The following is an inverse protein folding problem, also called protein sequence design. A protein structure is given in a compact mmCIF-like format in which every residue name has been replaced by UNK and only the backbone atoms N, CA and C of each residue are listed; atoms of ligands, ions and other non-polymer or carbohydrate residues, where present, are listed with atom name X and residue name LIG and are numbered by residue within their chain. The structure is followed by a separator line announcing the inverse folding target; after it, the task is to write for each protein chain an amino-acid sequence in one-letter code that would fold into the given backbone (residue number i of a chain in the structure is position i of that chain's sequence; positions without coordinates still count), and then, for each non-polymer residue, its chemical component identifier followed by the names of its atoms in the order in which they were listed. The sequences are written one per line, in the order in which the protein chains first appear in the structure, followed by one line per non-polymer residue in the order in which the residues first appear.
data_IF_572398367552
#
_entry.id   IF_572398367552
#
_cell.length_a   1.000
_cell.length_b   1.000
_cell.length_c   1.000
_cell.angle_alpha   90.00
_cell.angle_beta   90.00
_cell.angle_gamma   90.00
#
_symmetry.space_group_name_H-M   'P 1'
#
loop_
_entity.id
_entity.type
_entity.pdbx_description
1 polymer ?
#
# COMPACT_ATOMS: atom_id res chain seq x y z
N UNK A 1 -17.49 27.99 -29.83
CA UNK A 1 -18.88 27.17 -29.13
C UNK A 1 -19.58 27.74 -27.96
N UNK A 2 -20.29 28.30 -28.00
CA UNK A 2 -21.25 28.32 -26.63
C UNK A 2 -21.00 27.57 -25.23
N UNK A 3 -20.14 28.05 -24.10
CA UNK A 3 -19.87 27.62 -23.02
C UNK A 3 -21.23 27.24 -22.17
N UNK A 4 -21.87 25.78 -21.84
CA UNK A 4 -22.45 25.60 -20.90
C UNK A 4 -22.87 25.81 -19.14
N UNK A 5 -23.19 25.85 -18.40
CA UNK A 5 -23.12 25.84 -17.09
C UNK A 5 -23.21 24.61 -16.74
N UNK A 6 -22.00 24.41 -16.05
CA UNK A 6 -22.24 23.13 -15.33
C UNK A 6 -23.53 22.85 -14.53
N UNK A 7 -24.14 23.31 -13.63
CA UNK A 7 -25.19 23.30 -12.76
C UNK A 7 -26.89 23.15 -13.93
N UNK A 8 -26.40 23.38 -15.67
CA UNK A 8 -27.55 22.97 -16.52
C UNK A 8 -27.65 21.74 -16.66
N UNK A 9 -26.41 20.56 -16.41
CA UNK A 9 -26.44 19.73 -16.68
C UNK A 9 -27.37 18.69 -15.92
N UNK A 10 -27.76 18.76 -14.55
CA UNK A 10 -28.50 18.62 -13.36
C UNK A 10 -28.38 16.85 -13.38
N UNK A 11 -26.79 17.27 -13.10
CA UNK A 11 -26.03 15.45 -13.51
C UNK A 11 -26.37 15.15 -11.52
N UNK A 12 -26.90 13.92 -11.15
CA UNK A 12 -26.67 13.01 -9.80
C UNK A 12 -25.69 12.29 -9.72
N UNK A 13 -25.16 12.10 -8.66
CA UNK A 13 -24.36 11.42 -7.85
C UNK A 13 -25.11 9.11 -8.31
N UNK A 14 -24.73 8.92 -8.86
CA UNK A 14 -24.73 7.63 -9.03
C UNK A 14 -24.54 6.36 -8.18
N UNK A 15 -25.68 5.57 -7.34
CA UNK A 15 -25.22 5.11 -6.40
C UNK A 15 -25.82 3.18 -6.83
N UNK A 16 -25.32 2.80 -8.20
CA UNK A 16 -25.98 1.13 -8.95
C UNK A 16 -24.94 0.66 -8.11
N UNK A 17 -25.93 -0.43 -7.59
CA UNK A 17 -25.19 -1.97 -7.24
C UNK A 17 -25.47 -2.82 -8.28
N UNK A 18 -25.00 -4.44 -8.33
CA UNK A 18 -24.98 -4.95 -8.84
C UNK A 18 -25.19 -6.35 -7.82
N UNK A 19 -26.34 -7.21 -8.13
CA UNK A 19 -26.54 -8.26 -7.06
C UNK A 19 -25.50 -9.47 -7.69
N UNK A 20 -25.17 -10.29 -6.81
CA UNK A 20 -24.18 -11.29 -7.46
C UNK A 20 -24.61 -12.36 -5.76
N UNK A 21 -24.51 -13.76 -6.48
CA UNK A 21 -24.89 -14.63 -5.58
C UNK A 21 -23.28 -15.37 -5.30
N UNK A 22 -23.29 -15.43 -3.70
CA UNK A 22 -21.88 -16.43 -3.34
C UNK A 22 -22.78 -17.14 -2.41
N UNK A 23 -22.76 -18.60 -2.47
CA UNK A 23 -23.85 -19.78 -1.49
C UNK A 23 -24.78 -19.14 -1.82
N UNK A 24 -25.52 -19.09 -0.47
CA UNK A 24 -27.39 -18.70 -0.48
C UNK A 24 -26.64 -17.22 0.30
N UNK A 25 -26.27 -16.22 -0.80
CA UNK A 25 -26.17 -14.61 -0.13
C UNK A 25 -26.23 -14.02 -1.48
N UNK A 26 -27.15 -12.84 -1.62
CA UNK A 26 -27.24 -12.02 -2.19
C UNK A 26 -25.87 -11.02 -1.84
N UNK A 27 -24.67 -11.01 -2.47
CA UNK A 27 -24.04 -9.70 -2.30
C UNK A 27 -24.29 -8.68 -3.31
N UNK A 28 -24.05 -7.70 -2.76
CA UNK A 28 -24.12 -6.05 -3.49
C UNK A 28 -22.57 -5.62 -4.06
N UNK A 29 -22.45 -5.61 -5.37
CA UNK A 29 -21.20 -4.91 -5.76
C UNK A 29 -21.21 -3.69 -6.33
N UNK A 30 -21.05 -2.78 -5.42
CA UNK A 30 -20.95 -1.18 -6.13
C UNK A 30 -20.53 -1.06 -7.62
N UNK A 31 -21.01 -0.54 -8.25
CA UNK A 31 -20.63 -0.19 -9.92
C UNK A 31 -19.50 1.38 -9.99
N UNK A 32 -19.72 1.79 -8.66
CA UNK A 32 -19.05 3.01 -8.75
C UNK A 32 -18.33 3.23 -7.39
N UNK A 33 -17.05 3.77 -7.29
CA UNK A 33 -16.92 4.30 -6.05
C UNK A 33 -16.20 5.63 -6.18
N UNK A 34 -16.70 6.46 -4.96
CA UNK A 34 -15.80 7.72 -4.86
C UNK A 34 -14.77 8.22 -5.26
N UNK A 35 -14.10 9.71 -5.62
CA UNK A 35 -12.46 9.22 -5.66
C UNK A 35 -11.91 9.24 -4.29
N UNK A 36 -12.61 9.95 -3.16
CA UNK A 36 -11.83 9.82 -2.01
C UNK A 36 -12.05 8.17 -1.18
N UNK A 37 -12.37 7.55 -1.95
CA UNK A 37 -13.06 6.46 -1.30
C UNK A 37 -12.09 5.80 -2.12
N UNK A 38 -11.57 5.58 -3.54
CA UNK A 38 -10.48 5.19 -4.10
C UNK A 38 -8.83 5.84 -3.64
N UNK A 39 -8.90 7.21 -3.55
CA UNK A 39 -7.71 7.36 -2.70
C UNK A 39 -7.67 7.07 -1.63
N UNK A 40 -8.69 6.68 -0.74
CA UNK A 40 -7.88 6.17 0.44
C UNK A 40 -7.97 4.56 0.44
N UNK A 41 -8.51 3.70 -0.16
CA UNK A 41 -8.05 2.24 -0.87
C UNK A 41 -6.84 2.34 -1.45
N UNK A 42 -6.38 3.14 -2.30
CA UNK A 42 -4.90 3.08 -2.58
C UNK A 42 -3.98 3.16 -1.56
N UNK A 43 -4.31 4.41 -0.52
CA UNK A 43 -3.25 4.25 0.64
C UNK A 43 -3.49 2.92 1.74
N UNK A 44 -4.45 2.73 1.31
CA UNK A 44 -4.54 1.33 2.74
C UNK A 44 -3.48 0.15 2.11
N UNK A 45 -3.92 -0.63 0.71
CA UNK A 45 -2.98 -0.86 -0.06
C UNK A 45 -1.74 -0.72 0.34
N UNK A 46 -0.89 0.53 0.00
CA UNK A 46 0.10 0.75 0.03
C UNK A 46 0.47 0.64 1.17
N UNK A 47 -0.14 1.22 2.56
CA UNK A 47 0.19 0.85 4.02
C UNK A 47 0.71 -0.46 4.29
N UNK A 48 -0.09 -1.49 4.48
CA UNK A 48 -0.42 -2.59 4.10
C UNK A 48 0.83 -3.51 3.83
N UNK A 49 1.22 -3.11 2.17
CA UNK A 49 1.88 -3.90 1.39
C UNK A 49 3.15 -4.06 1.44
N UNK A 50 3.71 -3.36 2.71
CA UNK A 50 5.70 -3.14 3.08
C UNK A 50 5.75 -4.11 3.80
N UNK A 51 7.37 -4.81 2.97
CA UNK A 51 8.14 -5.99 3.33
C UNK A 51 8.72 -4.91 4.62
N UNK A 52 9.72 -6.17 5.37
CA UNK A 52 10.97 -5.49 6.53
C UNK A 52 11.80 -4.57 6.34
N UNK A 53 11.71 -4.44 4.96
CA UNK A 53 12.91 -3.28 4.41
C UNK A 53 12.45 -2.08 4.12
N UNK A 54 10.45 -2.19 4.37
CA UNK A 54 10.18 -1.18 3.74
C UNK A 54 9.92 -0.84 2.28
N UNK A 55 9.85 -1.71 1.51
CA UNK A 55 9.67 -1.57 0.31
C UNK A 55 8.70 -2.54 -0.04
N UNK A 56 7.79 -2.16 -0.90
CA UNK A 56 6.45 -2.66 -1.73
C UNK A 56 6.49 -4.01 -1.98
N UNK A 57 5.86 -4.43 -1.81
CA UNK A 57 6.09 -6.23 -1.66
C UNK A 57 4.91 -6.58 -2.91
N UNK A 58 5.44 -7.14 -4.26
CA UNK A 58 4.33 -7.40 -5.12
C UNK A 58 3.15 -8.30 -5.01
N UNK A 59 3.62 -9.31 -4.45
CA UNK A 59 2.86 -10.48 -3.78
C UNK A 59 1.40 -9.40 -2.41
N UNK A 60 1.95 -8.76 -1.50
CA UNK A 60 1.21 -8.50 -0.84
C UNK A 60 0.21 -7.51 -1.17
N UNK A 61 0.63 -6.77 -2.08
CA UNK A 61 -0.04 -5.77 -3.09
C UNK A 61 -1.62 -6.30 -3.33
N UNK A 62 -1.07 -6.95 -4.38
CA UNK A 62 -1.79 -8.25 -4.54
C UNK A 62 -2.91 -8.71 -3.98
N UNK A 63 -2.44 -9.47 -2.78
CA UNK A 63 -3.50 -9.74 -1.72
C UNK A 63 -4.34 -9.03 -1.24
N UNK A 64 -3.18 -8.01 -0.73
CA UNK A 64 -3.99 -6.71 0.13
C UNK A 64 -4.96 -5.86 -0.58
N UNK A 65 -4.29 -5.58 -1.90
CA UNK A 65 -5.60 -5.10 -2.99
C UNK A 65 -6.69 -5.63 -3.20
N UNK A 66 -6.52 -6.95 -3.23
CA UNK A 66 -8.06 -7.93 -3.69
C UNK A 66 -8.63 -7.78 -2.62
N UNK A 67 -8.24 -7.63 -1.47
CA UNK A 67 -9.33 -7.55 -0.40
C UNK A 67 -9.89 -6.52 0.48
N UNK A 68 -8.93 -5.20 0.43
CA UNK A 68 -9.41 -4.02 -0.39
C UNK A 68 -10.50 -3.43 -0.97
N UNK A 69 -10.01 -4.03 -2.47
CA UNK A 69 -11.57 -3.86 -3.65
C UNK A 69 -12.75 -4.59 -2.67
N UNK A 70 -12.38 -5.81 -2.62
CA UNK A 70 -13.73 -6.70 -1.79
C UNK A 70 -14.35 -5.50 -0.72
N UNK A 71 -13.58 -5.56 -0.16
CA UNK A 71 -14.52 -4.56 1.29
C UNK A 71 -14.98 -3.33 0.88
N UNK A 72 -14.26 -2.63 -0.09
CA UNK A 72 -14.76 -1.37 -0.95
C UNK A 72 -15.40 -1.37 -1.64
N UNK A 73 -16.01 -2.28 -2.54
CA UNK A 73 -16.83 -2.67 -3.36
C UNK A 73 -17.95 -3.06 -2.97
N UNK A 74 -18.07 -4.20 -2.06
CA UNK A 74 -19.18 -5.30 -1.58
C UNK A 74 -19.47 -4.48 -0.11
N UNK A 75 -20.83 -5.58 0.54
CA UNK A 75 -21.20 -5.43 1.37
C UNK A 75 -20.84 -6.69 2.64
N UNK A 76 -20.01 -7.23 2.18
CA UNK A 76 -19.25 -8.12 2.54
C UNK A 76 -18.05 -7.56 3.52
N UNK A 77 -18.22 -7.81 5.26
CA UNK A 77 -17.34 -7.70 6.05
C UNK A 77 -16.09 -8.46 6.75
N UNK A 78 -15.32 -8.17 7.03
CA UNK A 78 -14.20 -9.43 7.82
C UNK A 78 -14.60 -8.92 9.50
N UNK A 79 -13.89 -10.06 10.23
CA UNK A 79 -13.84 -9.55 11.41
C UNK A 79 -12.39 -9.57 11.75
N UNK A 80 -11.70 -8.84 12.87
CA UNK A 80 -10.41 -8.18 13.14
C UNK A 80 -9.50 -9.99 12.87
N UNK A 81 -10.57 -10.24 13.90
CA UNK A 81 -9.39 -11.86 13.84
C UNK A 81 -9.04 -12.53 12.17
N UNK A 82 -10.04 -12.35 11.31
CA UNK A 82 -9.93 -12.85 9.82
C UNK A 82 -9.15 -11.97 9.19
N UNK A 83 -8.57 -10.62 9.35
CA UNK A 83 -7.79 -9.69 9.24
C UNK A 83 -6.14 -9.71 9.55
N UNK A 84 -6.33 -10.49 10.85
CA UNK A 84 -5.08 -10.60 10.95
C UNK A 84 -3.96 -11.49 10.09
N UNK A 85 -4.55 -12.51 9.94
CA UNK A 85 -4.26 -13.62 8.78
C UNK A 85 -4.80 -13.46 6.86
N UNK A 86 -4.24 -12.32 6.41
CA UNK A 86 -4.70 -11.97 5.29
C UNK A 86 -4.15 -12.84 4.17
N UNK A 87 -2.97 -13.92 4.00
CA UNK A 87 -2.90 -14.85 2.84
C UNK A 87 -3.97 -16.12 3.07
N UNK A 88 -4.20 -16.13 4.40
CA UNK A 88 -5.40 -17.43 4.71
C UNK A 88 -6.88 -17.06 4.16
N UNK A 89 -7.41 -15.73 4.26
CA UNK A 89 -8.29 -15.12 3.91
C UNK A 89 -8.36 -14.88 2.61
N UNK A 90 -7.05 -14.38 1.77
CA UNK A 90 -7.20 -14.42 0.43
C UNK A 90 -7.16 -15.93 -0.23
N UNK A 91 -6.32 -16.63 0.79
CA UNK A 91 -6.56 -18.56 -0.28
C UNK A 91 -8.04 -18.73 -0.30
N UNK A 92 -9.06 -18.50 0.88
CA UNK A 92 -10.14 -18.54 1.29
C UNK A 92 -10.69 -18.64 -0.04
N UNK A 93 -11.36 -16.99 0.04
CA UNK A 93 -12.15 -16.37 -1.05
C UNK A 93 -11.60 -17.08 -2.50
N UNK A 94 -10.19 -17.00 -2.82
CA UNK A 94 -9.72 -17.41 -3.86
C UNK A 94 -10.04 -18.72 -4.33
N UNK A 95 -10.35 -19.67 -3.60
CA UNK A 95 -10.23 -21.15 -3.86
C UNK A 95 -11.75 -21.37 -3.89
N UNK A 96 -13.13 -20.74 -3.32
CA UNK A 96 -14.25 -20.80 -3.32
C UNK A 96 -14.64 -19.84 -4.74
N UNK A 97 -13.82 -19.09 -5.54
CA UNK A 97 -13.86 -18.64 -6.92
C UNK A 97 -14.94 -17.57 -6.72
N UNK A 98 -14.90 -16.67 -5.08
CA UNK A 98 -15.17 -15.62 -4.61
C UNK A 98 -14.63 -14.17 -5.30
N UNK A 99 -12.98 -14.48 -5.40
CA UNK A 99 -12.48 -13.15 -6.01
C UNK A 99 -13.04 -12.92 -7.06
N UNK A 100 -13.10 -13.75 -8.09
CA UNK A 100 -13.24 -13.34 -9.46
C UNK A 100 -14.81 -13.13 -9.40
N UNK A 101 -15.57 -13.80 -8.53
CA UNK A 101 -17.15 -13.79 -8.83
C UNK A 101 -17.35 -12.00 -9.13
N UNK A 102 -16.97 -11.39 -7.78
CA UNK A 102 -16.91 -9.97 -7.18
C UNK A 102 -16.24 -9.33 -8.49
N UNK A 103 -14.95 -9.51 -8.87
CA UNK A 103 -14.23 -8.63 -10.06
C UNK A 103 -15.37 -8.38 -11.13
N UNK A 104 -15.27 -9.81 -11.99
CA UNK A 104 -16.44 -9.52 -13.00
C UNK A 104 -17.31 -9.06 -12.67
N UNK A 105 -18.00 -8.79 -11.50
CA UNK A 105 -19.19 -7.83 -11.25
C UNK A 105 -18.93 -6.37 -11.44
N UNK A 106 -17.75 -6.07 -10.79
CA UNK A 106 -17.15 -4.32 -11.50
C UNK A 106 -17.20 -4.27 -12.87
N UNK A 107 -17.47 -3.19 -13.38
CA UNK A 107 -17.42 -2.41 -14.66
C UNK A 107 -15.64 -2.95 -14.53
N UNK A 108 -15.44 -2.63 -15.75
CA UNK A 108 -13.91 -3.39 -16.37
C UNK A 108 -13.28 -1.98 -16.47
N UNK A 109 -13.72 -0.92 -16.93
CA UNK A 109 -13.06 0.58 -16.43
C UNK A 109 -12.96 1.01 -15.13
N UNK A 110 -13.74 0.58 -14.14
CA UNK A 110 -13.91 1.04 -12.67
C UNK A 110 -12.77 0.27 -11.95
N UNK A 111 -12.86 -1.29 -12.32
CA UNK A 111 -11.53 -1.80 -11.97
C UNK A 111 -10.50 -1.36 -12.42
N UNK A 112 -10.14 -1.11 -13.46
CA UNK A 112 -8.80 -0.64 -14.09
C UNK A 112 -8.41 0.45 -13.53
N UNK A 113 -9.11 1.27 -13.08
CA UNK A 113 -9.19 2.65 -12.60
C UNK A 113 -8.04 2.23 -11.55
N UNK A 114 -8.66 1.43 -10.33
CA UNK A 114 -8.10 1.66 -9.25
C UNK A 114 -6.46 0.72 -9.66
N UNK A 115 -6.91 -0.61 -9.69
CA UNK A 115 -5.76 -0.81 -10.09
C UNK A 115 -4.82 -0.62 -10.85
N UNK A 116 -4.19 0.94 -11.69
CA UNK A 116 -3.79 1.95 -12.80
C UNK A 116 -3.19 2.63 -11.21
N UNK A 117 -4.08 3.08 -10.59
CA UNK A 117 -4.23 3.94 -9.19
C UNK A 117 -2.94 3.01 -8.25
N UNK A 118 -2.99 1.82 -8.19
CA UNK A 118 -2.20 1.28 -7.39
C UNK A 118 -0.86 0.77 -7.72
N UNK A 119 -0.79 1.04 -9.14
CA UNK A 119 0.93 0.39 -9.29
C UNK A 119 1.26 1.62 -9.78
N UNK A 120 0.67 2.92 -10.53
CA UNK A 120 0.85 4.19 -10.80
C UNK A 120 1.90 4.62 -9.77
N UNK A 121 1.44 4.23 -8.10
CA UNK A 121 1.80 4.72 -6.75
C UNK A 121 3.00 4.28 -6.58
N UNK A 122 2.92 3.17 -6.56
CA UNK A 122 3.98 2.09 -6.63
C UNK A 122 4.97 2.32 -7.33
N UNK A 123 4.75 2.58 -8.31
CA UNK A 123 5.94 2.81 -9.35
C UNK A 123 6.51 4.05 -8.92
N UNK A 124 5.76 4.86 -8.59
CA UNK A 124 6.20 6.32 -8.16
C UNK A 124 7.12 6.52 -7.03
N UNK A 125 6.83 5.33 -5.58
CA UNK A 125 7.37 5.04 -4.55
C UNK A 125 8.95 4.29 -4.90
N UNK A 126 8.63 3.65 -5.69
CA UNK A 126 10.04 2.75 -6.33
C UNK A 126 11.22 3.73 -6.40
N UNK A 127 10.36 4.50 -7.43
CA UNK A 127 11.22 5.30 -8.36
C UNK A 127 12.21 6.69 -7.37
N UNK A 128 11.23 6.56 -6.35
CA UNK A 128 11.43 7.85 -5.15
C UNK A 128 12.67 7.22 -4.15
N UNK A 129 12.28 6.03 -3.64
CA UNK A 129 13.18 5.52 -2.74
C UNK A 129 14.44 4.80 -3.46
N UNK A 130 14.77 4.89 -5.08
CA UNK A 130 15.89 4.98 -6.08
C UNK A 130 16.41 5.89 -6.30
N UNK A 131 15.93 6.91 -5.93
CA UNK A 131 16.49 8.27 -6.24
C UNK A 131 17.44 9.04 -4.95
N UNK A 132 18.41 9.73 -5.77
CA UNK A 132 19.50 10.18 -4.64
C UNK A 132 19.15 10.50 -3.01
N UNK A 133 17.69 11.55 -3.20
CA UNK A 133 16.98 11.88 -2.06
C UNK A 133 16.47 10.82 -1.27
N UNK A 134 15.46 10.29 -1.93
CA UNK A 134 15.01 9.04 -1.02
C UNK A 134 16.44 8.07 -0.29
N UNK A 135 17.71 8.01 -1.17
CA UNK A 135 18.52 7.35 -0.31
C UNK A 135 19.42 8.27 0.91
N UNK A 136 19.23 9.50 0.52
CA UNK A 136 20.08 10.76 1.48
C UNK A 136 18.93 10.39 2.96
N UNK A 137 17.70 10.52 2.61
CA UNK A 137 16.55 10.33 3.61
C UNK A 137 16.50 9.07 4.37
N UNK A 138 16.80 7.96 3.79
CA UNK A 138 16.40 6.30 4.34
C UNK A 138 18.05 6.29 5.44
N UNK A 139 19.32 6.72 5.17
CA UNK A 139 20.36 7.37 5.14
C UNK A 139 20.36 7.89 6.81
N UNK A 140 19.89 9.07 6.60
CA UNK A 140 19.70 10.09 7.52
C UNK A 140 18.74 9.58 8.60
N UNK A 141 17.50 8.64 8.50
CA UNK A 141 16.28 8.29 9.65
C UNK A 141 17.52 6.91 9.65
N UNK A 142 18.16 6.23 9.50
CA UNK A 142 18.57 5.03 10.13
C UNK A 142 19.86 5.55 10.88
N UNK A 143 20.54 6.76 10.96
CA UNK A 143 21.37 7.36 11.28
C UNK A 143 20.75 7.96 12.74
N UNK A 144 19.22 8.36 12.42
CA UNK A 144 18.68 9.18 13.98
C UNK A 144 18.19 8.04 14.83
N UNK A 145 17.70 7.15 13.98
CA UNK A 145 17.45 5.67 14.57
C UNK A 145 18.36 5.13 15.68
N UNK A 146 19.66 5.26 15.09
CA UNK A 146 20.54 5.04 15.86
C UNK A 146 20.33 5.91 17.36
N UNK A 147 19.97 5.14 18.64
CA UNK A 147 20.60 5.45 19.37
C UNK A 147 22.43 5.77 19.56
N UNK A 148 22.82 6.56 19.57
CA UNK A 148 24.27 6.71 19.75
C UNK A 148 23.86 7.14 21.07
N UNK A 149 24.24 5.98 21.78
CA UNK A 149 24.50 5.67 23.45
C UNK A 149 25.80 6.32 23.23
N UNK A 150 26.38 7.55 23.74
CA UNK A 150 27.70 8.27 23.65
C UNK A 150 28.59 7.45 24.53
N UNK A 151 27.44 6.87 25.28
CA UNK A 151 28.72 6.17 26.25
C UNK A 151 29.23 5.00 25.98
N UNK A 152 28.21 4.18 24.98
CA UNK A 152 28.70 3.21 24.52
C UNK A 152 30.01 3.41 23.80
N UNK A 153 29.81 4.33 22.48
CA UNK A 153 30.49 4.78 21.78
C UNK A 153 31.75 5.39 22.67
N UNK A 154 31.37 5.68 23.41
CA UNK A 154 33.06 6.22 24.57
C UNK A 154 33.95 5.37 25.22
N UNK A 155 33.37 4.45 25.31
CA UNK A 155 33.77 3.19 26.00
C UNK A 155 34.68 2.17 25.04
N UNK A 156 33.90 1.98 23.32
CA UNK A 156 34.55 1.58 22.66
C UNK A 156 35.60 2.35 22.03
N UNK A 157 35.48 3.38 21.98
CA UNK A 157 36.54 4.34 21.44
C UNK A 157 37.76 4.29 22.46
N UNK A 158 37.23 3.99 23.35
CA UNK A 158 38.24 4.16 24.53
C UNK A 158 39.30 2.51 24.27
N UNK A 159 38.64 1.55 23.87
CA UNK A 159 39.55 0.31 23.60
C UNK A 159 40.96 0.62 23.25
N UNK A 160 41.94 -0.01 23.34
CA UNK A 160 43.61 0.42 22.71
C UNK A 160 43.35 -0.22 21.30
N UNK A 161 42.65 -1.23 20.86
CA UNK A 161 42.44 -1.63 19.13
C UNK A 161 41.62 -0.33 18.64
N UNK A 162 41.13 0.13 19.14
CA UNK A 162 40.32 1.17 18.30
C UNK A 162 40.62 2.46 17.84
N UNK A 163 41.56 2.97 19.14
CA UNK A 163 42.30 4.41 18.96
C UNK A 163 43.69 4.28 17.82
N UNK A 164 44.13 2.81 17.32
CA UNK A 164 44.89 2.73 16.25
C UNK A 164 44.47 2.96 15.13
N UNK A 165 43.34 1.68 15.05
CA UNK A 165 41.98 2.19 14.00
C UNK A 165 41.99 3.92 13.03
N UNK A 166 40.90 4.60 14.42
CA UNK A 166 41.10 5.67 14.46
C UNK A 166 42.14 6.38 14.02
N UNK A 167 43.12 6.37 14.56
CA UNK A 167 44.57 6.44 13.78
C UNK A 167 45.08 6.36 12.85
N UNK A 168 44.49 5.51 12.12
CA UNK A 168 44.88 4.86 10.85
C UNK A 168 44.30 5.72 9.81
N UNK A 169 42.78 5.66 10.23
CA UNK A 169 41.78 5.97 9.07
C UNK A 169 42.24 7.45 9.23
N UNK A 170 42.62 8.25 10.22
CA UNK A 170 42.57 9.71 10.11
C UNK A 170 44.34 9.93 8.99
N UNK A 171 45.54 9.37 9.04
CA UNK A 171 46.08 8.76 8.61
C UNK A 171 45.94 8.75 6.88
N UNK A 172 45.34 8.13 6.68
CA UNK A 172 44.69 7.86 5.36
C UNK A 172 43.56 9.16 4.84
N UNK A 173 43.43 10.00 5.69
CA UNK A 173 42.16 10.72 5.31
C UNK A 173 42.80 12.32 5.05
N UNK A 174 44.31 12.35 5.88
CA UNK A 174 44.77 13.53 5.43
C UNK A 174 45.79 13.68 4.59
#
# INVERSE_FOLDING_TARGET
MAKVAFSKLALKKQDNVKLVKIGNFDIEVKQYLPVNEKLDLVARVLNGAHDENNFPNPIKIEVIGTLEIIMAYTNISFTEKQKEDVAKLYDLLDSNGVINTIIAAIPEEEYNFVIDGIDDTVEAVYAYQNSVLGILESVSQDYSNLELDATALQKKMAEPGNIELLKDVLTKLG
#
